data_IF_713133775086
#
_entry.id   IF_713133775086
#
_cell.length_a   1.000
_cell.length_b   1.000
_cell.length_c   1.000
_cell.angle_alpha   90.00
_cell.angle_beta   90.00
_cell.angle_gamma   90.00
#
_symmetry.space_group_name_H-M   'P 1'
#
loop_
_entity.id
_entity.type
_entity.pdbx_description
1 polymer ?
#
# COMPACT_ATOMS: atom_id res chain seq x y z
N UNK A 1 41.90 13.01 -30.84
CA UNK A 1 41.37 13.42 -29.64
C UNK A 1 40.20 12.95 -28.97
N UNK A 2 39.88 11.36 -28.82
CA UNK A 2 38.59 10.74 -28.08
C UNK A 2 38.25 11.75 -26.82
N UNK A 3 36.71 12.49 -27.18
CA UNK A 3 36.47 13.21 -26.08
C UNK A 3 36.16 12.10 -24.86
N UNK A 4 36.59 12.45 -24.06
CA UNK A 4 36.60 11.97 -22.43
C UNK A 4 35.03 11.57 -22.37
N UNK A 5 33.90 11.06 -22.49
CA UNK A 5 32.51 10.82 -22.35
C UNK A 5 32.19 10.63 -20.72
N UNK A 6 32.58 12.34 -20.09
CA UNK A 6 32.47 11.63 -18.34
C UNK A 6 31.19 11.28 -18.56
N UNK A 7 31.26 10.16 -17.76
CA UNK A 7 29.96 9.02 -16.54
C UNK A 7 29.15 10.17 -15.60
N UNK A 8 28.03 11.36 -16.07
CA UNK A 8 27.22 12.13 -15.89
C UNK A 8 27.18 11.84 -14.11
N UNK A 9 27.81 12.53 -13.20
CA UNK A 9 27.60 12.43 -11.62
C UNK A 9 25.96 12.14 -11.41
N UNK A 10 25.66 11.38 -10.60
CA UNK A 10 24.32 10.54 -10.44
C UNK A 10 22.97 10.93 -10.62
N UNK A 11 23.09 12.55 -10.45
CA UNK A 11 21.76 13.27 -10.68
C UNK A 11 21.72 13.66 -11.51
N UNK A 12 22.51 14.01 -12.89
CA UNK A 12 22.54 14.06 -14.33
C UNK A 12 22.01 12.88 -15.08
N UNK A 13 22.33 11.81 -14.77
CA UNK A 13 21.84 10.72 -15.03
C UNK A 13 20.38 10.47 -15.00
N UNK A 14 20.18 11.18 -13.78
CA UNK A 14 18.89 10.63 -13.36
C UNK A 14 17.83 11.87 -13.96
N UNK A 15 18.18 13.22 -14.16
CA UNK A 15 17.42 14.27 -14.86
C UNK A 15 17.47 13.63 -16.17
N UNK A 16 18.23 13.23 -16.87
CA UNK A 16 18.47 12.60 -18.20
C UNK A 16 16.97 11.62 -18.56
N UNK A 17 17.14 10.77 -17.79
CA UNK A 17 16.27 9.38 -17.56
C UNK A 17 14.81 9.91 -17.26
N UNK A 18 14.79 10.82 -16.82
CA UNK A 18 13.48 11.37 -16.31
C UNK A 18 12.86 12.31 -17.70
N UNK A 19 13.63 13.01 -18.30
CA UNK A 19 13.17 13.84 -19.03
C UNK A 19 13.48 12.98 -20.47
N UNK A 20 14.10 11.88 -20.98
CA UNK A 20 13.97 10.91 -21.69
C UNK A 20 12.70 10.72 -22.32
N UNK A 21 11.86 10.60 -21.13
CA UNK A 21 10.58 9.45 -21.17
C UNK A 21 9.75 10.55 -20.84
N UNK A 22 9.98 11.59 -20.67
CA UNK A 22 9.20 12.62 -20.97
C UNK A 22 8.30 13.26 -18.87
N UNK A 23 8.61 12.69 -18.17
CA UNK A 23 8.53 12.61 -16.77
C UNK A 23 8.90 13.17 -16.43
N UNK A 24 8.46 13.76 -15.14
CA UNK A 24 8.32 15.40 -14.05
C UNK A 24 9.82 15.25 -13.99
N UNK A 25 10.90 16.43 -13.97
CA UNK A 25 12.13 16.19 -12.86
C UNK A 25 11.95 17.21 -11.45
N UNK A 26 10.70 17.24 -11.06
CA UNK A 26 10.79 18.03 -9.79
C UNK A 26 11.22 17.03 -8.55
N UNK A 27 11.80 17.86 -7.55
CA UNK A 27 12.75 17.32 -6.68
C UNK A 27 11.73 17.11 -4.80
N UNK A 28 11.92 15.89 -4.52
CA UNK A 28 11.70 16.03 -3.03
C UNK A 28 12.65 15.15 -2.57
N UNK A 29 13.19 15.78 -1.34
CA UNK A 29 14.44 14.86 -0.86
C UNK A 29 15.21 14.14 -1.42
N UNK A 30 15.62 14.85 -2.72
CA UNK A 30 16.26 14.35 -3.53
C UNK A 30 16.24 13.19 -4.56
N UNK A 31 14.82 12.76 -4.35
CA UNK A 31 14.51 11.91 -4.89
C UNK A 31 13.07 12.64 -5.90
N UNK A 32 12.95 11.84 -7.53
CA UNK A 32 10.98 12.28 -8.13
C UNK A 32 10.17 12.73 -7.55
N UNK A 33 9.46 14.05 -7.79
CA UNK A 33 8.30 14.23 -7.08
C UNK A 33 7.35 12.88 -7.39
N UNK A 34 7.51 12.12 -8.74
CA UNK A 34 6.78 11.01 -8.71
C UNK A 34 7.09 9.57 -7.75
N UNK A 35 7.68 9.86 -7.00
CA UNK A 35 8.04 8.61 -5.95
C UNK A 35 7.01 8.62 -5.40
N UNK A 36 6.79 10.29 -4.76
CA UNK A 36 5.87 10.37 -3.79
C UNK A 36 4.24 10.17 -4.31
N UNK A 37 3.76 10.52 -5.21
CA UNK A 37 2.72 10.21 -5.85
C UNK A 37 2.37 8.74 -5.48
N UNK A 38 3.92 7.68 -5.86
CA UNK A 38 3.64 6.26 -5.71
C UNK A 38 3.55 6.00 -4.49
N UNK A 39 4.07 6.53 -3.49
CA UNK A 39 3.99 6.51 -1.63
C UNK A 39 2.46 7.22 -1.36
N UNK A 40 1.70 7.64 -1.83
CA UNK A 40 0.18 8.25 -1.41
C UNK A 40 -0.46 7.06 -1.94
N UNK A 41 -0.33 7.02 -3.24
CA UNK A 41 -1.08 5.91 -3.91
C UNK A 41 -0.71 4.77 -3.15
N UNK A 42 0.35 3.71 -2.75
CA UNK A 42 0.44 2.38 -2.22
C UNK A 42 -0.06 3.15 -0.48
N UNK A 43 0.00 3.90 -0.36
CA UNK A 43 -0.35 4.22 1.45
C UNK A 43 -2.14 3.97 1.55
N UNK A 44 -2.38 4.83 0.17
CA UNK A 44 -3.86 4.56 0.23
C UNK A 44 -4.72 2.68 0.02
N UNK A 45 -3.64 2.23 -0.73
CA UNK A 45 -4.33 1.02 -0.99
C UNK A 45 -3.62 -0.01 0.31
N UNK A 46 -2.95 0.28 1.19
CA UNK A 46 -2.17 -0.50 2.15
C UNK A 46 -3.34 0.24 3.36
N UNK A 47 -3.71 1.49 3.56
CA UNK A 47 -5.01 1.36 4.66
C UNK A 47 -6.15 0.66 4.14
N UNK A 48 -6.49 0.57 2.99
CA UNK A 48 -7.63 0.01 2.55
C UNK A 48 -7.42 -1.38 2.56
N UNK A 49 -6.52 -2.17 2.45
CA UNK A 49 -6.17 -3.50 2.53
C UNK A 49 -6.37 -3.81 4.06
N UNK A 50 -4.65 -3.31 4.78
CA UNK A 50 -4.71 -3.71 6.10
C UNK A 50 -5.97 -2.81 7.13
N UNK A 51 -6.85 -2.15 6.65
CA UNK A 51 -7.51 -1.69 7.39
C UNK A 51 -9.12 -2.80 7.16
N UNK A 52 -9.84 -3.05 6.13
CA UNK A 52 -10.32 -4.45 5.53
C UNK A 52 -9.59 -5.46 6.64
N UNK A 53 -8.63 -5.75 6.49
CA UNK A 53 -7.88 -7.46 6.80
C UNK A 53 -8.31 -7.40 8.55
N UNK A 54 -7.64 -6.08 8.97
CA UNK A 54 -8.45 -5.71 11.03
C UNK A 54 -9.85 -6.45 11.19
N UNK A 55 -10.57 -5.75 9.68
CA UNK A 55 -11.90 -6.43 10.13
C UNK A 55 -12.23 -7.43 10.13
N UNK A 56 -11.95 -8.46 9.06
CA UNK A 56 -12.54 -9.39 7.92
C UNK A 56 -12.81 -10.64 9.40
N UNK A 57 -11.73 -11.06 9.94
CA UNK A 57 -11.34 -12.30 11.27
C UNK A 57 -12.53 -11.59 12.30
N UNK A 58 -12.62 -10.93 12.40
CA UNK A 58 -13.47 -10.38 13.58
C UNK A 58 -14.59 -9.65 13.82
N UNK A 59 -15.23 -9.59 12.47
CA UNK A 59 -16.52 -9.74 11.96
C UNK A 59 -17.10 -11.04 11.52
N UNK A 60 -16.64 -11.89 11.00
CA UNK A 60 -16.84 -13.39 10.84
C UNK A 60 -17.18 -13.81 12.19
N UNK A 61 -16.33 -13.44 13.44
CA UNK A 61 -16.81 -14.19 14.26
C UNK A 61 -17.34 -13.42 15.53
N UNK A 62 -17.90 -12.22 15.44
CA UNK A 62 -18.61 -12.03 16.36
C UNK A 62 -19.90 -11.99 16.18
N UNK A 63 -20.84 -11.81 17.34
CA UNK A 63 -21.97 -12.20 17.10
C UNK A 63 -22.89 -11.82 16.51
N UNK A 64 -24.27 -12.27 15.84
CA UNK A 64 -25.02 -11.89 15.40
C UNK A 64 -25.94 -10.36 16.36
N UNK A 65 -26.00 -10.08 17.19
CA UNK A 65 -26.28 -9.32 18.23
C UNK A 65 -25.23 -7.96 17.93
N UNK A 66 -24.40 -8.17 17.75
CA UNK A 66 -23.11 -7.31 17.78
C UNK A 66 -22.91 -7.02 15.92
N UNK A 67 -23.85 -7.52 15.16
CA UNK A 67 -23.85 -7.30 13.73
C UNK A 67 -22.84 -8.17 12.98
N UNK A 68 -22.33 -8.99 13.89
CA UNK A 68 -21.03 -10.12 13.02
C UNK A 68 -22.01 -11.45 12.30
N UNK A 69 -21.17 -12.10 12.08
CA UNK A 69 -21.90 -13.62 11.48
C UNK A 69 -21.86 -14.32 12.23
N UNK A 70 -21.32 -14.49 13.47
CA UNK A 70 -21.18 -15.87 14.29
C UNK A 70 -20.86 -17.21 13.66
N UNK A 71 -19.43 -17.05 13.02
CA UNK A 71 -18.91 -18.12 12.63
C UNK A 71 -18.25 -18.91 13.62
N UNK A 72 -17.63 -19.88 13.07
CA UNK A 72 -17.00 -20.63 13.78
C UNK A 72 -15.48 -20.23 13.12
N UNK A 73 -14.72 -20.42 14.79
CA UNK A 73 -13.73 -19.13 14.55
C UNK A 73 -12.62 -20.34 13.29
N UNK A 74 -12.54 -21.71 13.40
CA UNK A 74 -11.62 -21.76 12.40
C UNK A 74 -12.81 -22.07 10.71
N UNK A 75 -13.98 -21.56 10.35
CA UNK A 75 -13.80 -21.61 8.71
C UNK A 75 -13.82 -19.80 8.50
N UNK A 76 -14.00 -19.13 9.83
CA UNK A 76 -13.26 -17.48 9.89
C UNK A 76 -11.66 -17.73 9.27
N UNK A 77 -10.85 -18.43 9.86
CA UNK A 77 -9.79 -18.84 9.55
C UNK A 77 -8.83 -19.56 8.20
N UNK A 78 -10.16 -20.37 7.73
CA UNK A 78 -10.19 -20.82 6.74
C UNK A 78 -10.16 -19.84 5.69
N UNK A 79 -11.27 -18.93 5.14
CA UNK A 79 -11.17 -18.55 4.60
C UNK A 79 -10.57 -17.10 4.21
N UNK A 80 -9.90 -16.73 5.69
CA UNK A 80 -8.68 -15.42 5.68
C UNK A 80 -7.35 -16.57 5.14
N UNK A 81 -7.11 -17.48 5.34
CA UNK A 81 -6.03 -18.32 4.77
C UNK A 81 -6.18 -18.21 2.84
N UNK A 82 -6.73 -18.67 2.87
CA UNK A 82 -7.17 -18.46 1.44
C UNK A 82 -7.53 -16.95 0.40
N UNK A 83 -8.06 -16.20 1.14
CA UNK A 83 -7.84 -15.13 0.55
C UNK A 83 -6.53 -14.45 0.70
N UNK A 84 -5.89 -13.85 1.93
CA UNK A 84 -4.38 -13.88 1.89
C UNK A 84 -3.84 -14.45 0.96
N UNK A 85 -3.69 -16.14 0.78
CA UNK A 85 -3.08 -17.03 -0.26
C UNK A 85 -3.31 -16.39 -1.56
N UNK A 86 -4.65 -15.87 -2.26
CA UNK A 86 -4.66 -15.33 -3.27
C UNK A 86 -4.16 -14.27 -3.63
N UNK A 87 -3.88 -13.36 -2.96
CA UNK A 87 -3.60 -12.01 -2.64
C UNK A 87 -2.33 -11.96 -3.06
N UNK A 88 -1.45 -13.25 -2.68
CA UNK A 88 -0.30 -13.39 -2.59
C UNK A 88 0.12 -14.21 -4.15
N UNK A 89 -0.65 -14.66 -4.72
CA UNK A 89 -0.64 -15.74 -5.86
C UNK A 89 -0.91 -14.77 -7.08
N UNK A 90 -2.54 -13.93 -7.01
CA UNK A 90 -3.03 -13.26 -8.39
C UNK A 90 -1.63 -11.72 -8.99
N UNK A 91 -0.80 -11.37 -8.16
CA UNK A 91 -0.30 -10.15 -8.44
C UNK A 91 1.19 -10.89 -9.83
N UNK A 92 1.29 -12.05 -9.71
CA UNK A 92 2.22 -13.07 -10.55
C UNK A 92 1.47 -12.99 -12.08
N UNK A 93 -0.30 -13.31 -11.84
CA UNK A 93 -0.70 -13.03 -12.87
C UNK A 93 -0.93 -11.62 -13.74
N UNK A 94 -0.91 -11.16 -12.38
CA UNK A 94 -1.70 -9.24 -12.85
C UNK A 94 -0.19 -9.01 -13.08
N UNK A 95 0.80 -9.00 -13.03
CA UNK A 95 2.49 -8.72 -13.55
C UNK A 95 2.46 -8.97 -14.91
N UNK A 96 2.42 -10.06 -15.37
CA UNK A 96 1.82 -11.08 -16.52
C UNK A 96 1.61 -10.18 -17.66
N UNK A 97 0.40 -10.02 -17.25
CA UNK A 97 -0.90 -9.38 -17.71
C UNK A 97 -0.45 -7.99 -18.30
N UNK A 98 0.13 -6.97 -17.07
CA UNK A 98 0.93 -5.64 -17.22
C UNK A 98 2.17 -5.36 -18.50
N UNK A 99 3.12 -6.87 -18.47
CA UNK A 99 3.85 -6.83 -19.21
C UNK A 99 3.59 -6.57 -20.91
N UNK A 100 2.84 -8.00 -20.62
CA UNK A 100 2.27 -8.30 -22.01
C UNK A 100 0.98 -7.22 -22.69
N UNK A 101 0.36 -6.83 -21.80
CA UNK A 101 -0.83 -6.22 -22.77
C UNK A 101 -1.07 -5.37 -22.50
N UNK A 102 -1.15 -4.42 -21.26
CA UNK A 102 -2.13 -3.14 -20.52
C UNK A 102 -0.77 -2.09 -20.42
N UNK A 103 0.61 -2.64 -19.92
CA UNK A 103 1.81 -1.68 -19.29
C UNK A 103 1.07 -1.06 -17.80
N UNK A 104 2.00 -0.69 -16.78
CA UNK A 104 1.82 -0.78 -15.40
C UNK A 104 0.73 0.54 -14.74
N UNK A 105 0.78 1.59 -15.91
CA UNK A 105 -0.41 2.89 -15.55
C UNK A 105 -1.59 2.37 -15.66
N UNK A 106 -1.95 1.45 -16.72
CA UNK A 106 -3.22 0.86 -17.11
C UNK A 106 -3.60 -0.22 -16.21
N UNK A 107 -2.24 -1.06 -15.99
CA UNK A 107 -3.02 -2.21 -14.91
C UNK A 107 -3.53 -1.65 -13.15
N UNK A 108 -2.80 -0.71 -12.69
CA UNK A 108 -2.70 -0.12 -11.56
C UNK A 108 -4.09 0.75 -11.36
N UNK A 109 -4.46 1.21 -12.83
CA UNK A 109 -5.91 2.20 -12.46
C UNK A 109 -6.83 1.02 -12.41
N UNK A 110 -7.04 -0.01 -12.96
CA UNK A 110 -8.05 -0.72 -13.45
C UNK A 110 -8.01 -1.58 -12.24
N UNK A 111 -6.68 -2.22 -11.56
CA UNK A 111 -6.53 -2.59 -10.17
C UNK A 111 -7.29 -2.04 -8.94
N UNK A 112 -6.62 -0.58 -8.82
CA UNK A 112 -7.64 -0.19 -8.44
C UNK A 112 -8.78 0.67 -8.23
N UNK A 113 -9.39 0.48 -9.00
CA UNK A 113 -10.97 0.59 -9.62
C UNK A 113 -11.68 -0.41 -9.44
N UNK A 114 -11.13 -2.20 -9.65
CA UNK A 114 -11.45 -3.04 -8.72
C UNK A 114 -11.75 -3.21 -7.64
N UNK A 115 -10.61 -2.87 -7.05
CA UNK A 115 -10.21 -2.46 -5.47
C UNK A 115 -11.47 -1.91 -5.24
N UNK A 116 -11.65 -0.60 -5.37
CA UNK A 116 -12.70 0.33 -4.45
C UNK A 116 -14.02 -0.25 -5.02
N UNK A 117 -14.44 -1.03 -6.06
CA UNK A 117 -15.54 -2.05 -6.07
C UNK A 117 -15.94 -2.65 -4.89
N UNK A 118 -14.38 -3.47 -4.96
CA UNK A 118 -14.72 -4.43 -3.76
C UNK A 118 -14.62 -4.01 -2.25
N UNK A 119 -14.26 -2.86 -1.88
CA UNK A 119 -14.94 -2.43 -0.79
C UNK A 119 -16.02 -1.71 -0.73
N UNK A 120 -17.07 -1.36 -1.83
CA UNK A 120 -17.72 -0.77 -1.87
C UNK A 120 -18.80 -1.72 -1.86
N UNK A 121 -18.61 -2.92 -2.76
CA UNK A 121 -19.27 -4.34 -2.40
C UNK A 121 -19.29 -4.91 -0.44
N UNK A 122 -18.02 -4.64 -0.30
CA UNK A 122 -17.93 -5.23 1.12
C UNK A 122 -18.69 -3.96 2.78
N UNK A 123 -19.33 -3.29 2.21
CA UNK A 123 -19.92 -2.03 2.56
C UNK A 123 -21.43 -2.40 2.51
N UNK A 124 -21.58 -3.03 1.65
CA UNK A 124 -23.00 -3.43 1.56
C UNK A 124 -23.46 -4.36 1.78
N UNK A 125 -22.43 -5.46 3.02
CA UNK A 125 -22.57 -7.18 3.15
C UNK A 125 -24.15 -6.67 3.71
N UNK A 126 -24.78 -5.98 4.60
CA UNK A 126 -26.07 -5.96 5.45
C UNK A 126 -27.00 -6.24 4.24
N UNK A 127 -26.88 -5.87 2.97
CA UNK A 127 -27.89 -6.21 2.36
C UNK A 127 -28.04 -7.56 1.79
N UNK A 128 -26.81 -8.00 1.30
CA UNK A 128 -26.75 -9.77 1.17
C UNK A 128 -25.30 -9.96 1.34
N UNK A 129 -25.05 -11.17 2.08
CA UNK A 129 -24.01 -11.68 2.08
C UNK A 129 -22.94 -11.92 0.61
N UNK A 130 -23.80 -12.09 -0.87
CA UNK A 130 -23.15 -12.08 -1.86
C UNK A 130 -22.21 -11.04 -2.34
N UNK A 131 -22.75 -9.91 -1.60
CA UNK A 131 -21.64 -8.38 -1.60
C UNK A 131 -20.40 -8.48 -1.12
N UNK A 132 -20.70 -9.52 0.49
CA UNK A 132 -19.44 -9.31 0.62
C UNK A 132 -18.32 -10.55 0.05
N UNK A 133 -18.60 -11.84 -0.29
CA UNK A 133 -17.66 -12.53 -1.25
C UNK A 133 -17.50 -12.01 -2.71
N UNK A 134 -18.53 -11.04 -3.30
CA UNK A 134 -18.19 -10.22 -4.51
C UNK A 134 -17.01 -9.32 -4.12
N UNK A 135 -17.18 -8.55 -3.13
CA UNK A 135 -16.04 -7.67 -2.59
C UNK A 135 -14.99 -8.67 -2.55
N UNK A 136 -14.49 -9.95 -1.52
CA UNK A 136 -13.42 -10.24 -1.42
C UNK A 136 -12.78 -10.72 -2.85
N UNK A 137 -13.72 -11.40 -3.86
CA UNK A 137 -12.93 -11.58 -5.03
C UNK A 137 -12.60 -10.50 -6.17
N UNK A 138 -13.44 -9.14 -5.67
CA UNK A 138 -13.01 -7.89 -6.58
C UNK A 138 -11.61 -7.44 -5.67
N UNK A 139 -11.51 -7.35 -4.43
CA UNK A 139 -10.49 -7.01 -3.80
C UNK A 139 -9.30 -8.45 -3.99
N UNK A 140 -9.20 -9.49 -4.29
CA UNK A 140 -8.05 -10.08 -4.87
C UNK A 140 -7.37 -10.21 -6.48
N UNK A 141 -8.82 -10.01 -7.25
CA UNK A 141 -8.41 -9.43 -8.55
C UNK A 141 -7.51 -8.40 -8.58
N UNK A 142 -8.53 -7.49 -8.24
CA UNK A 142 -7.97 -5.90 -8.22
C UNK A 142 -6.47 -5.57 -7.61
N UNK A 143 -6.03 -6.05 -6.41
CA UNK A 143 -4.73 -6.30 -5.81
C UNK A 143 -3.57 -7.39 -6.90
N UNK A 144 -4.11 -8.21 -7.45
CA UNK A 144 -3.20 -8.77 -8.38
C UNK A 144 -3.07 -8.02 -9.94
N UNK A 145 -3.75 -6.74 -9.81
CA UNK A 145 -3.23 -5.85 -10.97
C UNK A 145 -2.37 -4.75 -10.47
N UNK A 146 -2.57 -4.56 -9.34
CA UNK A 146 -2.17 -3.16 -8.33
C UNK A 146 -0.73 -3.36 -8.32
N UNK A 147 -0.72 -4.33 -7.23
CA UNK A 147 0.84 -4.70 -6.21
C UNK A 147 2.07 -4.76 -7.75
N UNK A 148 1.95 -5.77 -8.07
CA UNK A 148 2.99 -5.80 -8.77
C UNK A 148 3.55 -4.71 -9.83
N UNK A 149 2.93 -4.09 -10.29
CA UNK A 149 2.86 -2.99 -11.12
C UNK A 149 3.33 -1.68 -10.54
N UNK A 150 2.98 -1.22 -9.57
CA UNK A 150 3.17 0.12 -8.64
C UNK A 150 4.71 -0.21 -8.30
N UNK A 151 4.95 -1.12 -7.56
CA UNK A 151 6.62 -1.14 -7.25
C UNK A 151 7.54 -1.25 -8.42
N UNK A 152 6.94 -1.91 -9.80
CA UNK A 152 7.54 -1.44 -11.07
C UNK A 152 7.90 -0.35 -11.36
N UNK A 153 6.96 0.78 -11.20
CA UNK A 153 6.50 1.73 -11.59
C UNK A 153 7.64 2.32 -10.62
N UNK A 154 7.91 2.21 -9.45
CA UNK A 154 9.14 2.90 -8.64
C UNK A 154 10.60 2.49 -8.94
N UNK A 155 10.79 1.51 -9.68
CA UNK A 155 12.29 1.00 -10.14
C UNK A 155 12.42 1.76 -11.31
N UNK A 156 11.46 2.05 -12.19
CA UNK A 156 11.62 2.58 -13.64
C UNK A 156 11.70 3.86 -13.47
N UNK A 157 11.35 4.67 -12.21
CA UNK A 157 11.85 6.27 -11.92
C UNK A 157 13.29 6.48 -11.78
N UNK A 158 13.60 5.60 -12.24
CA UNK A 158 15.64 5.49 -11.84
C UNK A 158 16.65 4.71 -13.28
N UNK A 159 17.26 5.50 -13.23
CA UNK A 159 17.87 4.71 -14.22
C UNK A 159 18.91 3.38 -13.55
N UNK A 160 19.46 1.97 -14.54
CA UNK A 160 19.81 1.06 -14.00
C UNK A 160 20.67 0.98 -13.06
N UNK A 161 21.70 2.31 -13.19
CA UNK A 161 22.61 2.54 -12.19
C UNK A 161 22.83 3.58 -11.12
N UNK A 162 21.33 3.61 -10.91
CA UNK A 162 21.08 4.71 -9.82
C UNK A 162 21.78 3.68 -8.52
N UNK A 163 22.56 4.62 -7.36
CA UNK A 163 22.19 4.30 -6.14
C UNK A 163 21.47 4.51 -5.41
N UNK A 164 20.49 5.33 -5.91
CA UNK A 164 18.87 6.00 -5.22
C UNK A 164 18.02 4.95 -5.65
N UNK A 165 17.83 3.73 -5.85
CA UNK A 165 16.86 3.23 -6.25
C UNK A 165 16.79 2.54 -4.69
N UNK A 166 17.99 2.04 -4.02
CA UNK A 166 17.12 1.29 -2.90
C UNK A 166 16.85 2.50 -1.51
N UNK A 167 16.72 3.49 -1.37
CA UNK A 167 16.41 4.63 -0.77
C UNK A 167 14.87 4.89 -1.33
N UNK A 168 14.66 5.06 -2.37
CA UNK A 168 13.57 5.18 -2.89
C UNK A 168 12.60 4.01 -2.82
N UNK A 169 13.02 2.93 -2.55
CA UNK A 169 11.95 1.86 -2.33
C UNK A 169 11.46 2.08 -0.74
N UNK A 170 12.74 2.37 0.40
CA UNK A 170 12.51 2.48 1.81
C UNK A 170 11.50 3.74 1.59
N UNK A 171 11.46 4.83 1.13
CA UNK A 171 11.11 5.58 1.11
C UNK A 171 9.45 5.13 0.63
N UNK A 172 9.32 4.54 -0.41
CA UNK A 172 8.11 3.62 -0.87
C UNK A 172 7.11 3.17 0.24
N UNK A 173 8.49 1.95 1.22
CA UNK A 173 7.97 0.88 2.15
C UNK A 173 7.25 1.68 3.14
N UNK A 174 8.29 3.13 3.95
CA UNK A 174 7.48 4.35 4.97
C UNK A 174 6.23 4.27 3.77
N UNK A 175 5.83 4.34 2.87
CA UNK A 175 3.78 5.06 2.82
C UNK A 175 3.15 3.56 3.17
N UNK A 176 3.69 1.97 2.78
CA UNK A 176 3.40 0.61 3.14
C UNK A 176 3.05 0.75 4.92
N UNK A 177 4.14 1.22 5.64
CA UNK A 177 3.73 1.11 7.12
C UNK A 177 2.60 1.87 7.63
N UNK A 178 2.85 3.11 7.09
CA UNK A 178 1.99 4.49 7.73
C UNK A 178 0.51 4.07 7.35
N UNK A 179 0.24 3.87 5.81
CA UNK A 179 -1.21 3.34 5.31
C UNK A 179 -1.64 2.20 6.08
N UNK A 180 -0.72 1.38 6.76
CA UNK A 180 -1.10 -0.33 7.31
C UNK A 180 -1.73 0.09 8.48
N UNK A 181 -0.78 1.12 9.14
CA UNK A 181 -0.79 1.92 10.80
C UNK A 181 -2.01 2.34 10.86
N UNK A 182 -2.79 3.48 10.00
CA UNK A 182 -3.65 4.10 10.16
C UNK A 182 -4.76 3.36 9.71
N UNK A 183 -4.94 2.18 8.62
CA UNK A 183 -5.63 1.76 8.44
C UNK A 183 -6.36 0.78 9.28
N UNK A 184 -5.38 -0.08 10.11
CA UNK A 184 -5.66 -1.31 10.71
C UNK A 184 -6.50 -0.13 12.83
N UNK A 185 -6.17 0.88 12.83
CA UNK A 185 -6.39 2.04 13.84
C UNK A 185 -7.90 2.80 13.78
N UNK A 186 -7.92 3.10 12.42
CA UNK A 186 -9.05 3.83 11.57
C UNK A 186 -10.17 2.84 11.45
N UNK A 187 -9.96 1.54 10.50
CA UNK A 187 -11.04 0.90 9.64
C UNK A 187 -11.51 -0.04 11.39
N UNK A 188 -10.50 -0.35 12.32
CA UNK A 188 -10.69 -1.38 13.35
C UNK A 188 -11.55 -0.84 14.37
N UNK A 189 -11.35 0.82 14.70
CA UNK A 189 -12.18 1.77 15.35
C UNK A 189 -13.47 1.53 15.04
N UNK A 190 -13.87 2.22 13.69
CA UNK A 190 -15.07 2.60 13.20
C UNK A 190 -15.89 1.33 13.13
N UNK A 191 -15.18 0.11 12.59
CA UNK A 191 -15.41 -1.04 12.38
C UNK A 191 -16.51 -1.62 13.82
N UNK A 192 -15.42 -1.86 14.59
CA UNK A 192 -15.88 -2.37 16.17
C UNK A 192 -16.94 -1.26 16.98
N UNK A 193 -16.64 0.25 16.69
CA UNK A 193 -17.43 0.93 17.69
C UNK A 193 -18.48 1.42 16.78
N UNK A 194 -18.67 1.54 15.68
CA UNK A 194 -19.54 2.01 14.69
C UNK A 194 -20.43 1.11 13.74
N UNK A 195 -19.78 0.15 13.22
CA UNK A 195 -20.01 -0.85 12.69
C UNK A 195 -19.17 -1.04 11.52
N UNK A 196 -19.78 -2.85 11.19
CA UNK A 196 -19.12 -3.39 10.55
C UNK A 196 -18.88 -2.94 9.04
N UNK A 197 -19.68 -2.07 8.60
CA UNK A 197 -20.25 -1.55 7.10
C UNK A 197 -19.41 -0.26 6.37
N UNK A 198 -19.53 0.55 7.80
CA UNK A 198 -18.84 1.49 8.01
C UNK A 198 -17.34 1.51 7.95
N UNK A 199 -16.81 0.48 8.76
CA UNK A 199 -15.56 -0.17 8.14
C UNK A 199 -14.94 -0.56 7.39
N UNK A 200 -15.42 -0.92 6.21
CA UNK A 200 -15.52 -1.93 4.97
C UNK A 200 -15.46 -0.60 3.85
N UNK A 201 -16.63 0.41 4.13
CA UNK A 201 -16.88 1.48 3.42
C UNK A 201 -15.93 2.16 3.43
N UNK A 202 -15.37 2.59 4.89
CA UNK A 202 -14.20 3.29 5.25
C UNK A 202 -12.96 3.40 4.22
N UNK A 203 -12.54 2.13 4.28
CA UNK A 203 -11.02 1.19 3.02
C UNK A 203 -11.66 1.98 2.27
N UNK A 204 -12.61 1.77 1.91
CA UNK A 204 -12.97 2.08 0.30
C UNK A 204 -12.93 3.38 -0.37
N UNK A 205 -13.47 4.38 0.64
CA UNK A 205 -13.22 5.94 0.57
C UNK A 205 -11.80 5.96 -0.13
N UNK A 206 -10.70 5.32 0.84
CA UNK A 206 -9.37 6.16 0.88
C UNK A 206 -9.18 5.20 -0.31
N UNK A 207 -9.21 3.63 -0.90
CA UNK A 207 -8.97 3.21 -2.09
C UNK A 207 -9.54 3.75 -3.25
N UNK A 208 -10.67 4.47 -2.87
CA UNK A 208 -11.24 5.37 -4.00
C UNK A 208 -10.34 6.40 -4.55
N UNK A 209 -9.77 7.14 -3.16
CA UNK A 209 -8.72 8.99 -3.78
C UNK A 209 -7.95 8.07 -4.12
N UNK A 210 -7.15 6.87 -3.40
CA UNK A 210 -5.58 6.54 -4.18
C UNK A 210 -5.72 6.41 -5.56
N UNK A 211 -7.36 5.52 -5.72
CA UNK A 211 -7.13 5.67 -7.38
C UNK A 211 -7.23 7.21 -8.29
N UNK A 212 -8.02 7.98 -7.61
CA UNK A 212 -8.38 9.32 -8.72
C UNK A 212 -7.07 9.74 -8.53
N UNK A 213 -6.09 10.02 -7.68
CA UNK A 213 -5.13 10.74 -7.30
C UNK A 213 -4.00 9.95 -8.74
N UNK A 214 -4.24 8.63 -8.36
CA UNK A 214 -3.38 8.27 -9.32
C UNK A 214 -3.63 8.14 -10.62
N UNK A 215 -4.90 8.05 -11.01
CA UNK A 215 -5.41 8.78 -12.25
C UNK A 215 -4.85 9.77 -12.92
N UNK A 216 -5.02 11.06 -12.13
CA UNK A 216 -4.92 12.00 -12.32
C UNK A 216 -3.45 12.45 -12.23
N UNK A 217 -3.05 11.57 -11.73
CA UNK A 217 -1.17 11.61 -11.51
C UNK A 217 -0.72 11.53 -12.54
N UNK A 218 -0.83 10.66 -13.64
CA UNK A 218 -0.50 9.74 -15.04
C UNK A 218 1.02 10.49 -15.99
N UNK A 219 0.65 11.95 -15.79
CA UNK A 219 1.19 12.56 -16.53
C UNK A 219 2.66 12.85 -16.03
N UNK A 220 2.79 12.60 -14.47
CA UNK A 220 3.71 13.11 -14.39
C UNK A 220 5.19 11.66 -14.36
N UNK A 221 4.47 10.91 -14.85
CA UNK A 221 5.62 9.65 -15.00
C UNK A 221 5.88 9.57 -16.63
N UNK A 222 5.20 10.90 -17.51
CA UNK A 222 5.66 10.30 -19.30
C UNK A 222 5.18 9.28 -19.29
N UNK A 223 6.29 8.33 -20.18
CA UNK A 223 6.12 7.10 -20.71
C UNK A 223 6.08 6.19 -19.92
N UNK A 224 6.94 6.22 -18.76
CA UNK A 224 7.54 5.47 -17.61
C UNK A 224 5.97 4.62 -17.12
N UNK A 225 6.18 3.17 -17.22
CA UNK A 225 4.34 2.32 -16.88
C UNK A 225 3.77 2.29 -18.19
N UNK A 226 3.84 2.77 -19.13
CA UNK A 226 3.19 2.82 -20.75
C UNK A 226 3.34 1.54 -21.19
N UNK A 227 2.58 0.58 -21.93
CA UNK A 227 3.62 -0.87 -22.38
C UNK A 227 4.54 -0.40 -23.38
N UNK A 228 5.70 -0.91 -22.83
CA UNK A 228 6.68 -0.53 -23.97
C UNK A 228 7.12 -1.48 -24.91
N UNK A 229 6.81 -0.98 -26.02
CA UNK A 229 7.33 -2.01 -27.46
C UNK A 229 8.24 -2.02 -27.93
N UNK A 230 9.44 -1.60 -26.93
CA UNK A 230 10.71 -2.01 -26.61
C UNK A 230 11.24 -2.83 -25.79
N UNK A 231 11.22 -4.22 -26.00
CA UNK A 231 11.87 -5.31 -25.21
C UNK A 231 13.04 -4.58 -24.27
N UNK A 232 12.92 -4.93 -22.69
CA UNK A 232 14.60 -4.56 -22.20
C UNK A 232 15.41 -4.97 -22.69
N UNK A 233 16.52 -3.78 -22.92
CA UNK A 233 17.98 -3.94 -23.33
C UNK A 233 18.14 -4.82 -21.93
N UNK A 234 18.93 -5.89 -22.31
CA UNK A 234 19.43 -6.56 -21.61
C UNK A 234 20.68 -5.87 -20.28
N UNK A 235 20.49 -6.02 -19.06
CA UNK A 235 21.50 -5.00 -18.44
C UNK A 235 22.88 -5.73 -18.44
N UNK A 236 23.52 -4.55 -19.77
CA UNK A 236 24.56 -5.21 -20.02
C UNK A 236 25.46 -4.07 -18.82
N UNK A 237 26.27 -4.94 -18.03
CA UNK A 237 27.24 -4.34 -17.16
C UNK A 237 28.43 -3.84 -18.45
N UNK A 238 29.03 -2.58 -18.15
CA UNK A 238 30.13 -2.59 -18.77
C UNK A 238 31.24 -2.24 -17.69
N UNK A 239 32.09 -3.68 -17.96
CA UNK A 239 33.24 -3.38 -17.03
C UNK A 239 34.32 -2.29 -17.02
N UNK A 240 34.90 -1.78 -16.10
CA UNK A 240 35.85 -0.45 -16.11
C UNK A 240 36.80 -0.57 -17.47
N UNK A 241 36.53 -1.43 -19.09
CA UNK A 241 37.24 -1.47 -19.59
C UNK A 241 36.60 -1.28 -20.81
N UNK A 242 34.92 -0.58 -20.24
CA UNK A 242 34.19 -0.39 -21.67
C UNK A 242 33.65 -1.60 -22.13
N UNK A 243 33.78 -2.63 -21.87
CA UNK A 243 33.55 -4.11 -22.92
C UNK A 243 31.83 -4.50 -22.26
N UNK A 244 30.71 -4.35 -22.90
CA UNK A 244 29.49 -4.93 -22.71
C UNK A 244 29.41 -6.70 -22.43
N UNK A 245 29.46 -6.83 -21.32
CA UNK A 245 29.76 -8.45 -21.48
C UNK A 245 28.29 -9.05 -20.68
N UNK A 246 27.68 -10.32 -21.65
CA UNK A 246 27.02 -10.91 -21.98
C UNK A 246 27.32 -12.22 -21.12
N UNK A 247 27.36 -12.15 -20.25
CA UNK A 247 27.63 -13.44 -19.39
C UNK A 247 27.41 -13.66 -18.16
N UNK A 248 26.03 -13.59 -17.06
CA UNK A 248 26.63 -13.82 -15.67
C UNK A 248 27.02 -15.37 -15.60
N UNK A 249 28.19 -15.20 -14.90
CA UNK A 249 29.12 -16.66 -14.70
C UNK A 249 27.76 -17.25 -14.14
N UNK A 250 28.01 -18.70 -14.75
CA UNK A 250 26.61 -19.75 -14.60
C UNK A 250 26.85 -20.18 -13.13
N UNK A 251 28.13 -20.43 -12.33
CA UNK A 251 28.38 -20.82 -10.84
C UNK A 251 27.69 -19.32 -9.93
N UNK A 252 27.57 -18.41 -10.63
CA UNK A 252 27.33 -17.30 -9.86
C UNK A 252 25.22 -17.23 -10.18
N UNK A 253 25.42 -17.26 -10.93
CA UNK A 253 24.02 -17.38 -11.40
C UNK A 253 23.19 -18.72 -10.69
N UNK A 254 23.52 -19.85 -10.60
CA UNK A 254 23.56 -20.85 -9.67
C UNK A 254 23.76 -20.59 -7.84
N UNK A 255 24.50 -19.58 -7.43
CA UNK A 255 24.81 -19.65 -6.50
C UNK A 255 23.91 -18.14 -5.62
N UNK A 256 23.30 -17.77 -6.53
CA UNK A 256 21.85 -16.46 -6.48
C UNK A 256 21.15 -17.64 -6.58
N UNK A 257 20.67 -18.31 -7.50
CA UNK A 257 19.75 -19.21 -7.03
C UNK A 257 19.60 -20.16 -5.70
N UNK A 258 20.50 -20.61 -5.50
CA UNK A 258 20.70 -21.06 -3.88
C UNK A 258 20.07 -20.86 -3.02
N UNK A 259 20.81 -18.95 -2.86
CA UNK A 259 20.33 -17.81 -2.36
C UNK A 259 19.07 -17.70 -2.55
N UNK A 260 18.59 -17.61 -3.29
CA UNK A 260 17.39 -17.39 -3.55
C UNK A 260 16.26 -18.27 -2.88
N UNK A 261 16.95 -19.95 -3.30
CA UNK A 261 15.81 -21.29 -2.47
C UNK A 261 16.32 -21.04 -1.01
N UNK A 262 17.13 -20.33 -0.39
CA UNK A 262 17.39 -20.25 1.31
C UNK A 262 16.29 -19.40 1.75
N UNK A 263 16.63 -18.15 1.29
CA UNK A 263 15.99 -17.02 1.49
C UNK A 263 13.98 -17.15 1.46
N UNK A 264 14.03 -18.11 -0.04
CA UNK A 264 12.53 -18.50 0.14
C UNK A 264 11.85 -19.25 1.40
N UNK A 265 12.31 -20.48 1.84
CA UNK A 265 12.54 -21.02 2.95
C UNK A 265 11.99 -19.94 4.16
N UNK A 266 13.08 -19.13 4.62
CA UNK A 266 13.16 -18.40 5.71
C UNK A 266 11.84 -17.73 5.41
N UNK A 267 11.31 -16.80 4.61
CA UNK A 267 10.52 -16.34 3.86
C UNK A 267 9.09 -16.81 4.16
N UNK A 268 8.78 -17.90 4.31
CA UNK A 268 7.73 -19.02 3.96
C UNK A 268 7.32 -19.29 5.59
N UNK A 269 8.35 -19.30 6.70
CA UNK A 269 8.10 -19.09 7.85
C UNK A 269 7.73 -17.52 8.85
N UNK A 270 8.66 -17.01 7.97
CA UNK A 270 8.09 -15.34 8.74
C UNK A 270 6.90 -14.81 7.87
N UNK A 271 6.48 -15.31 6.78
CA UNK A 271 4.99 -14.85 6.30
C UNK A 271 4.13 -15.59 7.08
N UNK A 272 4.76 -17.22 7.38
CA UNK A 272 3.21 -17.95 7.97
C UNK A 272 2.68 -17.31 9.40
N UNK A 273 3.83 -16.92 9.63
CA UNK A 273 3.82 -16.04 11.82
C UNK A 273 3.15 -14.69 11.42
N UNK A 274 3.62 -13.89 10.39
CA UNK A 274 3.86 -12.41 10.30
C UNK A 274 2.18 -12.62 9.76
N UNK A 275 1.51 -13.54 9.04
CA UNK A 275 0.00 -13.17 8.46
C UNK A 275 -0.94 -13.85 9.50
N UNK A 276 -0.71 -14.32 10.74
CA UNK A 276 -1.70 -14.50 11.63
C UNK A 276 -1.83 -12.94 12.50
N UNK A 277 -1.24 -11.77 12.72
CA UNK A 277 -1.87 -10.90 12.61
C UNK A 277 -3.42 -9.98 12.65
N UNK A 278 -3.91 -10.43 11.53
CA UNK A 278 -5.42 -10.49 11.35
C UNK A 278 -6.14 -11.48 11.23
N UNK A 279 -5.36 -12.57 11.80
CA UNK A 279 -6.34 -13.85 12.28
C UNK A 279 -7.03 -13.76 13.49
N UNK A 280 -5.75 -15.24 14.09
CA UNK A 280 -5.57 -15.50 15.52
C UNK A 280 -5.42 -14.75 16.27
N UNK A 281 -4.13 -13.65 15.89
CA UNK A 281 -3.86 -12.88 16.95
C UNK A 281 -4.79 -11.94 17.47
N UNK A 282 -5.74 -11.45 16.27
CA UNK A 282 -7.18 -10.64 16.21
C UNK A 282 -8.22 -11.01 17.29
N UNK A 283 -8.23 -13.37 17.12
CA UNK A 283 -9.50 -13.37 17.94
C UNK A 283 -8.69 -13.41 19.46
N UNK A 284 -7.18 -13.14 19.49
CA UNK A 284 -6.79 -13.66 20.65
C UNK A 284 -7.16 -12.07 21.37
N UNK A 285 -7.01 -10.89 21.23
CA UNK A 285 -6.75 -9.57 21.74
C UNK A 285 -8.02 -9.29 21.94
N UNK A 286 -9.32 -10.28 21.24
CA UNK A 286 -10.71 -9.67 21.58
C UNK A 286 -11.29 -10.58 23.05
N UNK A 287 -10.31 -11.65 22.94
CA UNK A 287 -10.71 -12.91 24.10
C UNK A 287 -10.01 -12.66 25.10
N UNK A 288 -9.04 -12.50 25.44
CA UNK A 288 -7.83 -12.39 26.46
C UNK A 288 -6.88 -11.52 26.53
N UNK A 289 -7.05 -10.23 25.90
CA UNK A 289 -6.32 -8.95 26.12
C UNK A 289 -7.72 -7.76 27.87
N UNK A 290 -7.34 -8.06 28.72
CA UNK A 290 -7.86 -7.00 29.17
C UNK A 290 -7.89 -5.42 28.73
N UNK A 291 -9.37 -5.38 27.90
CA UNK A 291 -10.09 -4.17 27.12
C UNK A 291 -10.96 -3.13 28.08
N UNK A 292 -10.92 -3.61 28.82
CA UNK A 292 -12.04 -2.26 30.14
C UNK A 292 -10.68 -1.94 31.04
N UNK A 293 -10.65 -0.87 30.52
CA UNK A 293 -9.77 -0.02 31.15
C UNK A 293 -10.11 0.80 32.57
N UNK A 294 -9.41 1.37 33.13
CA UNK A 294 -10.34 2.52 34.41
C UNK A 294 -9.44 3.43 35.37
N UNK A 295 -9.48 4.23 35.83
CA UNK A 295 -8.70 5.20 36.67
C UNK A 295 -7.31 6.29 35.70
N UNK A 296 -6.36 5.82 36.33
CA UNK A 296 -5.35 6.18 35.57
C UNK A 296 -4.69 5.53 34.28
N UNK A 297 -4.98 4.56 34.37
CA UNK A 297 -4.64 3.89 33.06
C UNK A 297 -5.54 3.85 31.97
N UNK A 298 -6.93 3.91 32.25
CA UNK A 298 -7.58 4.34 31.12
C UNK A 298 -6.93 6.21 30.46
N UNK A 299 -6.89 6.98 31.32
CA UNK A 299 -6.27 8.20 30.93
C UNK A 299 -5.00 7.75 30.06
N UNK A 300 -4.05 7.50 30.58
CA UNK A 300 -2.79 7.34 30.07
C UNK A 300 -2.70 6.40 28.72
N UNK A 301 -3.86 5.28 28.71
CA UNK A 301 -4.26 4.61 27.04
C UNK A 301 -4.70 5.89 26.11
N UNK A 302 -5.92 6.31 26.66
CA UNK A 302 -6.37 7.72 25.99
C UNK A 302 -5.13 8.73 25.09
N UNK A 303 -4.39 9.13 25.79
CA UNK A 303 -2.83 9.84 25.37
C UNK A 303 -2.21 9.23 24.48
N UNK A 304 -1.56 8.22 24.85
CA UNK A 304 -1.16 7.30 23.45
C UNK A 304 -1.70 6.87 22.57
N UNK A 305 -2.84 6.47 22.59
CA UNK A 305 -3.75 6.10 21.31
C UNK A 305 -4.24 7.52 20.86
N UNK A 306 -4.20 8.71 21.27
CA UNK A 306 -4.17 9.81 20.32
C UNK A 306 -3.04 10.30 20.20
N UNK A 307 -1.85 10.20 20.56
CA UNK A 307 -0.20 10.16 20.13
C UNK A 307 -0.07 9.34 19.16
N UNK A 308 -0.59 8.18 18.70
CA UNK A 308 -0.58 7.41 17.98
C UNK A 308 -1.14 7.57 16.78
N UNK A 309 -2.41 7.97 17.24
CA UNK A 309 -3.21 8.74 15.81
C UNK A 309 -3.07 9.55 15.46
N UNK A 310 -2.47 10.61 16.31
CA UNK A 310 -1.90 12.11 15.48
C UNK A 310 -0.67 12.24 15.06
N UNK A 311 0.18 11.85 15.26
CA UNK A 311 1.64 12.11 15.53
C UNK A 311 1.85 11.73 14.04
N UNK A 312 1.75 9.93 13.16
CA UNK A 312 1.88 9.46 11.79
C UNK A 312 1.17 10.60 11.17
N UNK A 313 -0.03 10.94 11.33
CA UNK A 313 -0.73 11.82 10.50
C UNK A 313 -0.40 13.35 10.03
N UNK A 314 0.38 13.52 10.86
CA UNK A 314 1.16 14.97 11.05
C UNK A 314 2.23 14.70 10.46
N UNK A 315 3.20 13.77 10.52
CA UNK A 315 4.81 13.34 9.94
C UNK A 315 3.94 13.43 8.46
N UNK A 316 3.18 12.72 7.83
CA UNK A 316 2.34 12.35 6.11
C UNK A 316 1.89 13.53 5.48
N UNK A 317 1.38 14.06 6.42
CA UNK A 317 0.32 15.82 6.08
C UNK A 317 1.89 16.70 6.01
N UNK A 318 3.21 16.78 6.57
CA UNK A 318 4.07 17.54 5.97
C UNK A 318 4.38 17.30 5.08
N UNK A 319 5.18 15.56 4.61
CA UNK A 319 5.27 15.32 3.77
C UNK A 319 4.26 15.83 2.31
N UNK A 320 2.80 15.42 2.35
CA UNK A 320 2.08 16.34 1.20
C UNK A 320 1.91 17.32 0.94
N UNK A 321 2.49 18.49 2.03
CA UNK A 321 2.48 19.86 1.88
C UNK A 321 3.53 20.24 0.96
N UNK A 322 4.89 19.34 1.15
CA UNK A 322 6.37 19.38 0.51
C UNK A 322 6.07 18.93 -0.85
N UNK A 323 5.27 18.25 -1.00
CA UNK A 323 4.70 17.87 -2.51
C UNK A 323 3.88 18.67 -2.62
N UNK A 324 3.00 19.10 -2.45
CA UNK A 324 1.58 20.00 -3.00
C UNK A 324 2.96 21.60 -3.56
N UNK A 325 4.03 21.82 -2.64
CA UNK A 325 4.28 23.06 -2.76
C UNK A 325 5.78 22.75 -4.10
N UNK A 326 5.97 21.28 -4.29
CA UNK A 326 6.31 21.30 -5.41
C UNK A 326 6.08 20.69 -7.29
N UNK A 327 4.86 20.83 -7.07
CA UNK A 327 3.63 19.92 -8.04
C UNK A 327 2.66 20.48 -8.43
N UNK A 328 1.94 21.15 -7.61
CA UNK A 328 0.62 21.66 -7.39
C UNK A 328 0.32 22.56 -8.75
N UNK A 329 1.43 23.47 -9.06
CA UNK A 329 1.19 23.95 -10.34
C UNK A 329 0.88 23.07 -11.71
N UNK A 330 1.96 22.22 -12.30
CA UNK A 330 1.47 21.46 -12.69
C UNK A 330 0.05 19.89 -12.81
N UNK A 331 0.11 19.62 -11.25
CA UNK A 331 -0.79 18.28 -11.09
C UNK A 331 -1.43 19.11 -9.79
N UNK A 332 -2.40 20.44 -10.06
CA UNK A 332 -2.83 20.33 -8.87
C UNK A 332 -4.53 19.56 -8.93
N UNK A 333 -5.26 18.84 -9.30
CA UNK A 333 -5.94 17.40 -9.07
C UNK A 333 -5.09 16.33 -8.31
N UNK A 334 -3.99 16.10 -8.52
CA UNK A 334 -3.52 15.38 -7.64
C UNK A 334 -3.53 15.81 -6.62
N UNK A 335 -3.07 16.82 -6.19
CA UNK A 335 -2.78 17.52 -4.82
C UNK A 335 -3.61 17.78 -3.87
N UNK A 336 -5.21 18.16 -4.65
CA UNK A 336 -6.27 18.49 -4.64
C UNK A 336 -6.69 17.03 -3.83
N UNK A 337 -6.88 15.93 -4.55
CA UNK A 337 -8.00 14.59 -4.67
C UNK A 337 -7.05 13.81 -3.17
N UNK A 338 -5.89 14.08 -2.93
CA UNK A 338 -4.80 13.84 -1.44
C UNK A 338 -4.89 14.49 -0.80
N UNK A 339 -5.11 15.83 -0.88
CA UNK A 339 -5.51 17.02 0.39
C UNK A 339 -6.84 16.65 0.33
N UNK A 340 -7.98 16.37 0.39
CA UNK A 340 -9.18 16.23 0.40
C UNK A 340 -9.41 14.69 1.40
N UNK A 341 -8.47 13.82 0.72
CA UNK A 341 -8.41 12.53 1.57
C UNK A 341 -7.63 13.12 2.86
N UNK A 342 -6.51 13.59 3.14
CA UNK A 342 -6.02 13.90 4.19
C UNK A 342 -7.44 15.16 5.14
N UNK A 343 -8.08 15.95 4.46
CA UNK A 343 -9.01 16.55 5.35
C UNK A 343 -10.22 15.29 5.98
N UNK A 344 -10.10 14.62 5.45
CA UNK A 344 -11.27 13.29 5.61
C UNK A 344 -10.74 12.34 6.62
N UNK A 345 -9.90 11.77 6.58
CA UNK A 345 -9.02 11.65 8.00
C UNK A 345 -8.19 12.16 8.93
N UNK A 346 -8.12 13.85 8.79
CA UNK A 346 -8.24 14.15 10.40
C UNK A 346 -9.36 14.71 10.33
N UNK A 347 -10.35 14.83 9.97
CA UNK A 347 -11.95 15.06 10.46
C UNK A 347 -12.32 13.44 11.51
N UNK A 348 -11.95 12.33 10.98
CA UNK A 348 -12.33 11.29 11.54
C UNK A 348 -11.57 11.01 12.56
N UNK A 349 -9.92 11.43 12.43
CA UNK A 349 -8.62 11.21 13.52
C UNK A 349 -8.88 12.21 14.89
N UNK A 350 -9.56 13.73 14.69
CA UNK A 350 -9.92 14.26 15.73
C UNK A 350 -11.05 14.10 16.17
N UNK A 351 -12.39 13.06 15.58
CA UNK A 351 -13.53 12.81 16.19
C UNK A 351 -12.95 11.61 16.75
N UNK A 352 -12.27 10.66 16.28
CA UNK A 352 -12.00 9.24 17.04
C UNK A 352 -11.73 9.62 18.56
N UNK A 353 -10.66 10.64 18.65
CA UNK A 353 -9.64 11.22 20.01
C UNK A 353 -10.99 12.12 20.61
N UNK A 354 -11.80 13.03 20.12
CA UNK A 354 -12.96 13.42 21.05
C UNK A 354 -13.96 12.74 21.86
N UNK A 355 -14.33 11.73 20.41
CA UNK A 355 -15.02 10.56 21.52
C UNK A 355 -14.72 9.68 22.27
N UNK A 356 -13.37 9.12 21.87
CA UNK A 356 -12.53 8.44 23.25
C UNK A 356 -12.53 9.04 24.63
N UNK A 357 -12.08 10.66 24.75
CA UNK A 357 -11.92 11.29 25.66
C UNK A 357 -13.14 11.74 26.28
N UNK A 358 -14.04 11.94 26.10
CA UNK A 358 -15.66 12.04 26.21
C UNK A 358 -16.23 10.88 26.59
N UNK A 359 -15.85 9.22 26.24
CA UNK A 359 -16.40 8.08 26.49
C UNK A 359 -16.08 8.28 28.02
N UNK A 360 -17.38 7.31 28.81
CA UNK A 360 -17.68 7.21 30.26
C UNK A 360 -17.03 5.81 30.22
N UNK A 361 -17.06 4.84 29.59
CA UNK A 361 -16.54 3.93 29.00
C UNK A 361 -14.78 3.96 28.59
N UNK A 362 -13.99 3.42 28.75
CA UNK A 362 -12.89 2.78 28.12
C UNK A 362 -12.24 1.30 27.89
N UNK A 363 -13.81 1.05 27.16
CA UNK A 363 -13.10 -0.45 26.13
C UNK A 363 -12.42 -0.41 24.93
N UNK A 364 -11.23 -0.97 24.92
CA UNK A 364 -10.05 -0.90 23.73
C UNK A 364 -10.86 -1.61 22.50
N UNK A 365 -10.79 -1.19 21.33
CA UNK A 365 -11.13 -2.22 20.41
C UNK A 365 -9.67 -3.45 20.54
N UNK A 366 -10.10 -5.00 19.68
CA UNK A 366 -9.25 -5.83 19.68
C UNK A 366 -8.41 -5.81 18.57
#
# INVERSE_FOLDING_TARGET
MASATTIPNGELALDQHLTDNGADTSRLFNHPAGLFVLFFTEMWERFSYYGMRSLLTLFLVSEIAKGGWEWARADAMDLYAWYTGLVYLTPIVGGFIADRLTGYKKAIIIGAAIMTLGHAAMAMEGFSDTFFYAGLFLLITGNGLFKPNISSMVGQLYPAISDKKDSAYAIFYMGINSGAFLGMLMCGYIGEKVGWHYGFGLAGIFMFFGMLQFYFAQRIFGILGNKNTKAPVPVLEVNAAGKTVEARDKKVTQQRLWVIGVFSVFTIFFWMVFEQAGGSMTIFAKDYTMRNLSGSTATTFKWVDAILTIFPLVAVTVVLTWLGKKVFSKYPLTIILTGLSFVIIWGLAIWKVQKEFTAVGTEVPA
#
